data_IF_732707162561
#
_entry.id   IF_732707162561
#
_cell.length_a   1.000
_cell.length_b   1.000
_cell.length_c   1.000
_cell.angle_alpha   90.00
_cell.angle_beta   90.00
_cell.angle_gamma   90.00
#
_symmetry.space_group_name_H-M   'P 1'
#
loop_
_entity.id
_entity.type
_entity.pdbx_description
1 polymer ?
#
# COMPACT_ATOMS: atom_id res chain seq x y z
N UNK A 1 -4.86 1.56 -19.09
CA UNK A 1 -3.77 2.15 -18.49
C UNK A 1 -3.17 1.74 -17.31
N UNK A 2 -2.79 0.91 -17.30
CA UNK A 2 -1.90 0.76 -15.56
C UNK A 2 -1.15 1.65 -14.71
N UNK A 3 -2.25 1.98 -13.83
CA UNK A 3 -2.01 2.70 -12.87
C UNK A 3 -1.08 2.35 -11.55
N UNK A 4 -0.75 3.03 -10.48
CA UNK A 4 0.30 3.37 -9.91
C UNK A 4 0.03 3.52 -7.98
N UNK A 5 0.47 2.90 -7.42
CA UNK A 5 0.12 3.31 -6.00
C UNK A 5 0.83 3.25 -5.22
N UNK A 6 0.65 3.79 -3.58
CA UNK A 6 1.76 3.88 -2.46
C UNK A 6 1.08 3.29 -1.68
N UNK A 7 1.29 2.28 -1.10
CA UNK A 7 0.78 1.85 0.26
C UNK A 7 1.40 1.42 0.78
N UNK A 8 1.19 2.36 2.19
CA UNK A 8 1.85 1.92 3.62
C UNK A 8 1.56 0.73 4.40
N UNK A 9 2.65 0.08 4.92
CA UNK A 9 2.53 -0.63 5.75
C UNK A 9 3.57 -0.86 6.89
N UNK A 10 3.22 -0.96 8.48
CA UNK A 10 4.15 -1.25 9.30
C UNK A 10 5.20 -2.42 9.66
N UNK A 11 5.92 -2.38 9.57
CA UNK A 11 7.20 -3.35 9.43
C UNK A 11 6.87 -4.36 10.29
N UNK A 12 6.28 -4.20 11.62
CA UNK A 12 6.20 -4.53 12.65
C UNK A 12 4.84 -5.68 12.67
N UNK A 13 4.41 -5.15 11.78
CA UNK A 13 3.16 -5.64 11.26
C UNK A 13 3.22 -6.93 10.02
N UNK A 14 3.57 -6.50 8.59
CA UNK A 14 3.74 -6.62 7.65
C UNK A 14 5.08 -6.15 6.41
N UNK A 15 6.18 -6.35 7.06
CA UNK A 15 7.16 -5.82 6.08
C UNK A 15 7.24 -6.62 4.64
N UNK A 16 8.62 -5.77 3.53
CA UNK A 16 8.46 -6.18 2.31
C UNK A 16 9.27 -7.58 2.53
N UNK A 17 9.80 -7.82 3.45
CA UNK A 17 10.48 -9.12 4.01
C UNK A 17 9.71 -10.72 3.75
N UNK A 18 8.22 -10.15 4.67
CA UNK A 18 7.04 -10.91 4.91
C UNK A 18 6.48 -10.83 3.88
N UNK A 19 6.30 -10.59 2.82
CA UNK A 19 5.79 -10.24 1.66
C UNK A 19 6.38 -10.69 0.78
N UNK A 20 7.51 -10.69 0.80
CA UNK A 20 8.24 -11.58 -0.20
C UNK A 20 8.68 -13.03 0.43
N UNK A 21 8.64 -13.41 1.73
CA UNK A 21 8.47 -14.91 2.43
C UNK A 21 7.44 -15.70 1.70
N UNK A 22 6.15 -14.97 2.06
CA UNK A 22 4.82 -15.16 1.38
C UNK A 22 4.45 -16.49 0.63
N UNK A 23 3.29 -17.49 0.21
CA UNK A 23 3.34 -18.25 -0.66
C UNK A 23 2.71 -17.29 -1.68
N UNK A 24 3.85 -17.87 -3.26
CA UNK A 24 4.03 -16.62 -3.92
C UNK A 24 4.17 -15.72 -4.57
N UNK A 25 4.88 -14.98 -3.27
CA UNK A 25 5.15 -13.74 -2.61
C UNK A 25 4.25 -12.83 -2.82
N UNK A 26 2.76 -12.94 -2.14
CA UNK A 26 1.37 -12.61 -2.06
C UNK A 26 0.77 -12.75 -0.82
N UNK A 27 0.04 -11.44 -0.62
CA UNK A 27 -0.63 -11.53 0.63
C UNK A 27 -1.92 -10.80 0.83
N UNK A 28 -2.84 -10.55 1.42
CA UNK A 28 -4.34 -9.53 1.78
C UNK A 28 -3.14 -8.13 2.20
N UNK A 29 -3.92 -7.08 1.80
CA UNK A 29 -3.67 -5.68 2.01
C UNK A 29 -4.86 -5.40 3.14
N UNK A 30 -5.13 -6.15 4.25
CA UNK A 30 -6.29 -5.95 5.25
C UNK A 30 -6.05 -4.75 5.91
N UNK A 31 -6.78 -4.28 7.09
CA UNK A 31 -6.97 -3.54 7.94
C UNK A 31 -6.56 -2.26 7.43
N UNK A 32 -6.93 -1.60 6.17
CA UNK A 32 -7.60 -0.40 6.26
C UNK A 32 -8.76 -0.12 6.59
N UNK A 33 -8.49 0.70 7.32
CA UNK A 33 -10.13 1.57 8.36
C UNK A 33 -10.19 3.67 7.56
N UNK A 34 -9.49 3.81 6.80
CA UNK A 34 -9.64 5.03 5.92
C UNK A 34 -11.00 5.11 4.82
N UNK A 35 -11.93 5.36 4.90
CA UNK A 35 -13.06 5.64 3.68
C UNK A 35 -12.31 5.87 2.14
N UNK A 36 -11.76 7.03 2.15
CA UNK A 36 -10.58 7.78 1.03
C UNK A 36 -9.79 6.27 0.29
N UNK A 37 -9.32 5.88 0.99
CA UNK A 37 -8.00 4.66 1.29
C UNK A 37 -8.96 3.45 0.81
N UNK A 38 -9.87 3.34 1.35
CA UNK A 38 -10.80 2.19 1.05
C UNK A 38 -11.55 2.30 -0.48
N UNK A 39 -11.79 3.25 -0.53
CA UNK A 39 -12.32 3.87 -1.96
C UNK A 39 -11.32 3.67 -3.46
N UNK A 40 -9.66 4.37 -3.03
CA UNK A 40 -8.84 3.77 -3.95
C UNK A 40 -8.84 2.59 -4.32
N UNK A 41 -8.53 1.19 -3.56
CA UNK A 41 -8.86 -0.20 -3.81
C UNK A 41 -9.96 -0.64 -4.35
N UNK A 42 -11.32 -0.22 -4.01
CA UNK A 42 -11.86 -0.40 -4.45
C UNK A 42 -12.64 -0.15 -5.68
N UNK A 43 -12.44 1.22 -6.00
CA UNK A 43 -13.00 1.83 -7.52
C UNK A 43 -12.04 2.27 -8.19
N UNK A 44 -10.48 1.94 -7.97
CA UNK A 44 -9.27 2.08 -8.83
C UNK A 44 -8.50 1.35 -9.12
N UNK A 45 -7.90 0.18 -8.08
CA UNK A 45 -7.33 -0.67 -8.30
C UNK A 45 -7.32 -1.90 -8.99
N UNK A 46 -6.48 -2.57 -10.22
CA UNK A 46 -7.18 -3.72 -11.02
C UNK A 46 -5.64 -4.61 -10.93
N UNK A 47 -5.79 -5.71 -10.93
CA UNK A 47 -4.15 -6.68 -11.28
C UNK A 47 -3.89 -5.51 -12.27
N UNK A 48 -2.34 -6.33 -11.58
CA UNK A 48 -1.17 -5.56 -12.96
C UNK A 48 -0.87 -4.43 -12.08
N UNK A 49 -1.73 -3.76 -11.34
CA UNK A 49 -1.63 -2.24 -11.22
C UNK A 49 -0.02 -1.91 -10.46
N UNK A 50 0.92 -1.04 -10.37
CA UNK A 50 1.67 -1.11 -9.68
C UNK A 50 1.98 -0.49 -8.36
N UNK A 51 2.63 -1.36 -7.22
CA UNK A 51 2.61 -0.49 -6.02
C UNK A 51 3.84 -0.38 -5.75
N UNK A 52 4.07 1.14 -4.88
CA UNK A 52 5.48 1.34 -3.75
C UNK A 52 5.27 0.85 -2.91
N UNK A 53 5.92 -0.43 -2.36
CA UNK A 53 5.46 -0.64 -0.82
C UNK A 53 6.47 0.02 0.06
N UNK A 54 5.19 0.53 0.72
CA UNK A 54 6.22 1.75 1.68
C UNK A 54 6.35 1.20 3.24
N UNK A 55 7.56 1.18 4.26
CA UNK A 55 7.28 1.27 5.26
C UNK A 55 6.71 2.26 6.32
N UNK A 56 5.69 2.55 7.09
CA UNK A 56 5.24 3.44 7.82
C UNK A 56 5.51 3.28 9.39
N UNK A 57 5.39 4.37 10.23
CA UNK A 57 5.35 4.13 11.90
C UNK A 57 6.72 3.62 12.37
N UNK A 58 7.74 3.24 11.84
CA UNK A 58 8.90 2.99 12.11
C UNK A 58 10.06 3.94 12.07
N UNK A 59 11.52 3.56 12.61
CA UNK A 59 12.38 4.56 12.95
C UNK A 59 13.10 5.08 11.28
N UNK A 60 13.01 4.14 10.52
CA UNK A 60 13.55 4.28 9.18
C UNK A 60 12.57 4.28 8.08
N UNK A 61 11.15 4.76 7.96
CA UNK A 61 10.54 5.12 6.90
C UNK A 61 10.42 5.43 5.63
N UNK A 62 10.47 4.76 4.34
CA UNK A 62 10.34 5.14 3.27
C UNK A 62 9.79 3.74 2.47
N UNK A 63 10.47 3.98 0.96
CA UNK A 63 10.20 2.84 0.21
C UNK A 63 10.73 1.63 0.04
N UNK A 64 9.77 0.55 0.51
CA UNK A 64 11.14 -0.70 0.68
C UNK A 64 10.98 -1.90 -0.56
N UNK A 65 10.50 -1.70 -1.24
CA UNK A 65 10.55 -2.59 -2.41
C UNK A 65 8.83 -2.03 -3.35
N UNK A 66 8.99 -3.02 -4.50
CA UNK A 66 8.00 -2.49 -5.78
C UNK A 66 6.82 -3.70 -5.67
N UNK A 67 6.15 -3.74 -5.88
CA UNK A 67 5.00 -5.06 -5.98
C UNK A 67 3.58 -4.84 -7.17
N UNK A 68 2.76 -5.40 -6.78
CA UNK A 68 1.69 -5.51 -7.86
C UNK A 68 0.14 -6.07 -6.94
N UNK A 69 -0.77 -4.87 -7.81
CA UNK A 69 -2.20 -5.57 -7.14
C UNK A 69 -2.31 -7.08 -7.82
N UNK A 70 -2.50 -7.78 -6.99
CA UNK A 70 -2.54 -8.88 -7.77
C UNK A 70 -4.18 -9.94 -7.50
N UNK A 71 -5.23 -8.68 -7.36
CA UNK A 71 -6.61 -9.56 -7.28
C UNK A 71 -7.50 -7.91 -7.70
N UNK A 72 -8.73 -8.75 -7.55
CA UNK A 72 -9.96 -7.83 -7.41
C UNK A 72 -10.64 -7.00 -6.48
N UNK A 73 -11.20 -6.46 -5.89
CA UNK A 73 -11.26 -5.57 -4.42
C UNK A 73 -12.38 -6.69 -4.35
N UNK A 74 -12.06 -6.78 -3.02
CA UNK A 74 -13.24 -8.39 -1.91
C UNK A 74 -13.21 -7.69 -0.43
N UNK A 75 -14.21 -8.27 0.41
CA UNK A 75 -14.20 -7.75 1.71
C UNK A 75 -13.11 -8.25 2.81
N UNK A 76 -12.60 -7.26 3.39
CA UNK A 76 -11.43 -7.57 3.88
C UNK A 76 -12.14 -8.83 5.34
N UNK A 77 -11.19 -9.59 5.37
CA UNK A 77 -11.88 -10.48 6.44
C UNK A 77 -11.91 -10.04 7.97
N UNK A 78 -10.41 -9.79 7.85
CA UNK A 78 -10.24 -8.76 9.52
C UNK A 78 -11.24 -7.87 9.99
N UNK A 79 -12.74 -7.48 9.39
CA UNK A 79 -13.25 -6.72 9.69
C UNK A 79 -14.06 -7.61 10.63
N UNK A 80 -14.22 -8.80 10.16
CA UNK A 80 -15.85 -9.73 10.97
C UNK A 80 -14.56 -10.57 11.87
N UNK A 81 -13.77 -10.42 12.66
CA UNK A 81 -13.12 -11.13 13.51
C UNK A 81 -13.29 -10.28 14.63
N UNK A 82 -14.09 -11.08 15.63
CA UNK A 82 -14.14 -10.33 16.83
C UNK A 82 -13.58 -10.43 17.96
N UNK A 83 -13.19 -9.02 18.92
CA UNK A 83 -11.79 -9.25 19.44
C UNK A 83 -10.48 -8.51 18.73
N UNK A 84 -10.33 -8.71 17.50
CA UNK A 84 -9.18 -8.47 16.22
C UNK A 84 -8.84 -6.96 16.35
N UNK A 85 -7.56 -6.49 15.97
CA UNK A 85 -7.73 -5.14 15.93
C UNK A 85 -8.11 -4.54 15.25
N UNK A 86 -9.02 -5.16 14.12
CA UNK A 86 -9.30 -4.70 12.49
C UNK A 86 -10.89 -4.80 12.50
N UNK A 87 -11.36 -4.93 13.65
CA UNK A 87 -12.75 -5.16 14.09
C UNK A 87 -14.00 -4.78 13.56
N UNK A 88 -15.41 -4.59 13.02
CA UNK A 88 -15.82 -3.76 12.92
C UNK A 88 -17.31 -4.00 13.31
N UNK A 89 -17.92 -3.93 14.86
CA UNK A 89 -19.23 -4.34 14.83
C UNK A 89 -20.16 -4.54 14.09
N UNK A 90 -20.17 -3.22 13.10
CA UNK A 90 -21.23 -2.75 12.34
C UNK A 90 -21.08 -3.67 10.43
N UNK A 91 -19.78 -4.17 10.51
CA UNK A 91 -19.57 -4.85 9.14
C UNK A 91 -20.11 -6.33 9.27
N UNK A 92 -20.92 -6.60 8.57
CA UNK A 92 -21.46 -8.06 8.40
C UNK A 92 -21.29 -8.70 6.95
N UNK A 93 -20.99 -10.11 6.18
CA UNK A 93 -20.66 -10.42 5.36
C UNK A 93 -21.25 -10.27 4.45
N UNK A 94 -22.54 -9.72 4.13
CA UNK A 94 -24.01 -9.42 3.40
C UNK A 94 -23.22 -7.83 3.10
N UNK A 95 -23.11 -7.26 4.02
CA UNK A 95 -22.82 -5.40 4.07
C UNK A 95 -21.25 -5.29 4.58
N UNK A 96 -20.16 -5.69 3.96
CA UNK A 96 -19.09 -5.93 3.97
C UNK A 96 -18.13 -4.23 4.09
N UNK A 97 -18.25 -3.22 4.97
CA UNK A 97 -17.32 -1.54 5.11
C UNK A 97 -15.87 -1.89 4.87
N UNK A 98 -15.54 -2.94 4.68
CA UNK A 98 -14.24 -2.64 4.30
C UNK A 98 -13.45 -3.77 3.43
N UNK A 99 -12.69 -2.96 2.85
CA UNK A 99 -12.02 -3.52 1.21
C UNK A 99 -10.54 -4.35 1.27
N UNK A 100 -10.21 -5.26 0.64
CA UNK A 100 -9.31 -5.87 0.73
C UNK A 100 -8.38 -5.84 -0.93
N UNK A 101 -7.44 -6.06 -1.01
CA UNK A 101 -6.99 -6.67 -2.34
C UNK A 101 -5.62 -7.67 -2.16
N UNK A 102 -5.52 -8.50 -2.93
CA UNK A 102 -3.94 -9.15 -2.71
C UNK A 102 -3.20 -7.91 -3.51
N UNK A 103 -1.47 -8.18 -2.88
CA UNK A 103 -0.74 -7.56 -3.57
C UNK A 103 0.35 -8.45 -3.38
N UNK A 104 1.38 -8.59 -4.43
CA UNK A 104 2.25 -9.42 -4.96
C UNK A 104 3.35 -8.81 -4.98
N UNK A 105 4.46 -9.16 -4.07
CA UNK A 105 5.81 -8.76 -3.97
C UNK A 105 6.28 -8.84 -5.44
N UNK A 106 7.10 -7.96 -6.20
CA UNK A 106 8.07 -8.18 -7.35
C UNK A 106 9.29 -8.20 -7.10
N UNK A 107 9.77 -7.08 -5.96
CA UNK A 107 11.25 -7.18 -5.72
C UNK A 107 11.35 -6.37 -4.14
N UNK A 108 12.23 -6.84 -3.39
CA UNK A 108 12.79 -5.77 -2.53
C UNK A 108 14.00 -5.46 -2.89
N UNK A 109 13.62 -3.93 -2.23
CA UNK A 109 15.04 -3.01 -2.60
C UNK A 109 15.96 -2.32 -1.91
N UNK A 110 16.61 -1.43 -1.77
CA UNK A 110 17.34 -0.99 -0.71
C UNK A 110 16.30 -0.03 -0.40
N UNK A 111 15.83 0.23 0.91
CA UNK A 111 15.20 1.72 1.71
C UNK A 111 15.68 3.01 0.97
N UNK A 112 14.74 3.29 0.19
CA UNK A 112 14.16 4.42 -0.45
C UNK A 112 13.80 5.62 0.70
N UNK A 113 14.74 6.66 1.77
CA UNK A 113 14.02 6.99 2.79
C UNK A 113 13.08 8.62 2.38
N UNK A 114 12.09 8.48 3.56
CA UNK A 114 10.91 9.92 3.35
C UNK A 114 12.14 11.07 3.15
N UNK A 115 12.99 11.00 3.96
CA UNK A 115 14.06 12.23 3.97
C UNK A 115 14.29 12.44 2.04
N UNK A 116 15.10 11.74 1.95
CA UNK A 116 15.68 11.32 0.30
C UNK A 116 13.98 12.23 -0.16
N UNK A 117 13.03 10.88 -0.38
CA UNK A 117 12.06 11.67 -1.06
C UNK A 117 11.43 13.32 -1.05
N UNK A 118 11.69 13.92 -0.22
CA UNK A 118 10.90 15.28 0.06
C UNK A 118 12.20 15.99 -0.48
N UNK A 119 13.49 15.67 -0.74
CA UNK A 119 14.40 16.47 -1.32
C UNK A 119 14.39 16.57 -2.84
N UNK A 120 13.23 15.85 -3.31
CA UNK A 120 13.48 15.51 -4.61
C UNK A 120 12.38 16.08 -5.50
N UNK A 121 12.75 17.27 -6.02
CA UNK A 121 11.19 18.32 -7.03
C UNK A 121 10.70 17.30 -7.72
N UNK A 122 10.66 16.73 -8.06
CA UNK A 122 9.90 15.56 -9.34
C UNK A 122 8.73 15.37 -8.17
N UNK A 123 8.71 15.11 -6.90
CA UNK A 123 7.55 14.54 -6.08
C UNK A 123 7.21 15.53 -5.53
N UNK A 124 8.16 16.72 -5.38
CA UNK A 124 6.96 17.79 -4.89
C UNK A 124 5.33 17.92 -4.80
N UNK A 125 4.98 17.10 -5.76
CA UNK A 125 3.66 17.12 -5.28
C UNK A 125 2.84 16.15 -5.20
N UNK A 126 3.66 14.66 -4.90
CA UNK A 126 3.33 13.25 -4.17
C UNK A 126 2.79 13.47 -3.17
N UNK A 127 1.09 12.93 -3.01
CA UNK A 127 0.18 13.01 -1.85
C UNK A 127 0.62 12.78 -0.67
N UNK A 128 1.47 11.41 -0.80
CA UNK A 128 2.78 11.53 0.54
C UNK A 128 3.26 12.76 0.79
N UNK A 129 3.77 13.18 0.38
CA UNK A 129 4.40 14.26 1.10
C UNK A 129 4.27 15.56 1.33
N UNK A 130 2.78 15.93 1.02
CA UNK A 130 1.57 17.08 1.31
C UNK A 130 1.31 17.05 2.78
N UNK A 131 1.62 18.03 3.16
CA UNK A 131 1.43 18.28 4.74
C UNK A 131 0.22 17.80 5.41
N UNK A 132 -0.02 17.29 6.11
CA UNK A 132 -1.24 16.67 6.69
C UNK A 132 -1.70 15.33 6.09
N UNK A 133 -1.41 14.84 5.33
CA UNK A 133 -1.57 13.83 4.37
C UNK A 133 -1.15 12.44 5.55
N UNK A 134 -2.60 11.94 6.28
CA UNK A 134 -3.01 10.92 6.78
C UNK A 134 -3.57 9.45 6.11
N UNK A 135 -3.35 9.43 4.10
CA UNK A 135 -3.54 8.15 4.01
C UNK A 135 -2.68 7.63 3.91
N UNK A 136 -2.96 5.47 4.29
CA UNK A 136 -2.43 4.76 4.16
C UNK A 136 -2.20 4.30 2.38
N UNK A 137 -3.36 4.63 1.54
CA UNK A 137 -3.44 3.99 0.38
C UNK A 137 -3.34 5.62 -0.31
N UNK A 138 -2.46 6.08 -1.52
CA UNK A 138 -2.38 7.35 -1.97
C UNK A 138 -2.19 7.20 -3.91
N UNK A 139 -2.99 7.04 -4.76
CA UNK A 139 -2.25 6.93 -5.82
C UNK A 139 -1.06 8.26 -6.43
N UNK A 140 -0.17 7.40 -7.29
CA UNK A 140 1.12 7.70 -7.71
C UNK A 140 0.86 8.10 -9.51
N UNK A 141 1.84 9.15 -10.08
CA UNK A 141 1.53 10.03 -10.89
C UNK A 141 2.39 8.75 -11.89
N UNK A 142 2.11 8.50 -13.43
CA UNK A 142 3.45 7.77 -13.82
C UNK A 142 4.61 8.37 -13.85
N UNK A 143 5.05 9.99 -13.82
CA UNK A 143 6.19 10.59 -13.65
C UNK A 143 6.68 10.23 -12.00
N UNK A 144 6.03 10.15 -11.54
CA UNK A 144 6.65 10.50 -9.56
C UNK A 144 6.72 8.75 -9.80
N UNK A 145 6.24 7.35 -10.28
CA UNK A 145 6.53 6.12 -10.18
C UNK A 145 7.81 6.21 -11.36
N UNK A 146 8.34 6.45 -12.34
CA UNK A 146 9.45 6.47 -12.99
C UNK A 146 10.46 7.18 -12.21
N UNK A 147 10.47 8.22 -11.36
CA UNK A 147 11.43 8.60 -10.67
C UNK A 147 11.97 7.90 -9.68
N UNK A 148 10.73 7.30 -9.02
CA UNK A 148 11.52 6.62 -7.56
C UNK A 148 11.76 5.12 -8.20
N UNK A 149 11.10 4.42 -9.25
CA UNK A 149 11.47 3.08 -9.54
C UNK A 149 13.18 3.04 -10.39
N UNK A 150 13.34 4.11 -10.82
CA UNK A 150 14.48 4.93 -11.70
C UNK A 150 15.80 4.92 -10.01
N UNK A 151 15.17 5.58 -9.15
CA UNK A 151 15.73 5.72 -8.04
C UNK A 151 16.52 4.42 -6.97
N UNK A 152 15.33 3.64 -7.35
CA UNK A 152 15.67 1.72 -6.95
C UNK A 152 16.28 1.10 -7.58
N UNK A 153 16.36 1.00 -9.12
CA UNK A 153 16.80 0.60 -9.93
C UNK A 153 15.84 -0.73 -10.24
N UNK A 154 14.86 -0.17 -10.31
CA UNK A 154 14.21 -1.52 -11.01
C UNK A 154 13.09 -1.05 -11.88
#
# INVERSE_FOLDING_TARGET
>A
MKQYWLMKSEPDEVSIDDLMAAPRHTMPWFGVRNYQARNFMRDGMQPGDGVLFYHSSCPQPGVAGVAEVASGAYPDHSQFEAGGKYFDPKATQEQPRWISVDVRGLKKTALLPLSEMRQMPELEDMLLLKKGSRLSITPVTPAQWKVITNKLKV
#
